data_IF_775464108582
#
_entry.id   IF_775464108582
#
_cell.length_a   1.000
_cell.length_b   1.000
_cell.length_c   1.000
_cell.angle_alpha   90.00
_cell.angle_beta   90.00
_cell.angle_gamma   90.00
#
_symmetry.space_group_name_H-M   'P 1'
#
loop_
_entity.id
_entity.type
_entity.pdbx_description
1 polymer ?
#
# COMPACT_ATOMS: atom_id res chain seq x y z
N UNK A 1 -8.72 17.47 -22.63
CA UNK A 1 -8.35 16.15 -22.28
C UNK A 1 -7.20 15.97 -21.93
N UNK A 2 -6.98 15.43 -20.71
CA UNK A 2 -6.07 15.25 -19.78
C UNK A 2 -5.33 14.19 -21.00
N UNK A 3 -4.10 14.63 -21.46
CA UNK A 3 -3.14 14.10 -22.43
C UNK A 3 -2.52 13.16 -21.92
N UNK A 4 -2.47 11.46 -22.09
CA UNK A 4 -2.25 10.51 -21.66
C UNK A 4 -0.60 10.66 -21.84
N UNK A 5 -0.10 10.30 -20.40
CA UNK A 5 0.84 10.56 -20.12
C UNK A 5 1.89 9.55 -21.26
N UNK A 6 3.20 10.16 -21.97
CA UNK A 6 4.14 8.64 -22.55
C UNK A 6 4.55 7.81 -21.93
N UNK A 7 4.35 6.85 -22.22
CA UNK A 7 5.11 5.37 -21.73
C UNK A 7 6.55 5.49 -21.58
N UNK A 8 7.27 5.27 -21.06
CA UNK A 8 8.78 5.66 -20.39
C UNK A 8 9.16 6.86 -19.70
N UNK A 9 10.13 7.16 -19.49
CA UNK A 9 10.96 8.06 -19.01
C UNK A 9 10.86 9.39 -19.63
N UNK A 10 9.94 10.39 -19.11
CA UNK A 10 9.70 11.69 -19.52
C UNK A 10 10.99 12.86 -18.92
N UNK A 11 11.37 12.55 -17.56
CA UNK A 11 12.00 13.55 -16.79
C UNK A 11 12.89 12.57 -16.82
N UNK A 12 13.74 12.99 -16.64
CA UNK A 12 16.05 12.26 -16.02
C UNK A 12 16.45 14.01 -15.64
N UNK A 13 16.34 14.59 -14.40
CA UNK A 13 17.44 15.39 -13.87
C UNK A 13 18.49 14.74 -13.41
N UNK A 14 19.51 14.20 -13.84
CA UNK A 14 20.43 13.15 -13.41
C UNK A 14 21.31 13.52 -12.49
N UNK A 15 21.63 15.09 -12.49
CA UNK A 15 22.46 15.27 -10.90
C UNK A 15 21.49 15.58 -9.76
N UNK A 16 20.64 15.31 -9.71
CA UNK A 16 19.13 15.64 -9.16
C UNK A 16 18.62 14.52 -8.50
N UNK A 17 18.82 14.00 -9.22
CA UNK A 17 17.81 12.17 -8.92
C UNK A 17 19.05 11.33 -7.91
N UNK A 18 18.34 10.35 -7.03
CA UNK A 18 19.07 9.28 -6.33
C UNK A 18 18.71 7.73 -7.41
N UNK A 19 20.10 7.62 -7.19
CA UNK A 19 20.63 6.60 -8.41
C UNK A 19 20.44 5.46 -7.58
N UNK A 20 19.20 4.25 -8.57
CA UNK A 20 18.92 3.18 -8.07
C UNK A 20 17.99 2.34 -9.00
N UNK A 21 17.35 1.42 -8.46
CA UNK A 21 16.32 0.49 -9.52
C UNK A 21 14.92 0.87 -8.97
N UNK A 22 13.95 0.71 -9.39
CA UNK A 22 12.61 0.99 -9.20
C UNK A 22 11.90 -0.38 -9.47
N UNK A 23 11.39 -1.39 -8.68
CA UNK A 23 10.26 -2.36 -8.17
C UNK A 23 9.15 -1.80 -7.93
N UNK A 24 8.08 -2.50 -9.41
CA UNK A 24 7.04 -2.58 -9.21
C UNK A 24 6.46 -3.61 -9.81
N UNK A 25 5.00 -3.47 -9.88
CA UNK A 25 4.04 -4.66 -10.29
C UNK A 25 2.69 -4.35 -11.00
N UNK A 26 2.51 -4.21 -11.93
CA UNK A 26 1.24 -3.59 -12.68
C UNK A 26 0.24 -4.29 -12.17
N UNK A 27 -1.29 -3.76 -11.09
CA UNK A 27 -2.27 -4.97 -10.76
C UNK A 27 -3.05 -5.94 -11.88
N UNK A 28 -3.07 -7.24 -11.50
CA UNK A 28 -3.96 -7.98 -12.47
C UNK A 28 -2.70 -8.24 -13.32
N UNK A 29 -1.27 -7.93 -13.18
CA UNK A 29 -0.39 -8.23 -14.22
C UNK A 29 1.00 -9.87 -13.81
N UNK A 30 1.25 -10.39 -15.01
CA UNK A 30 1.65 -11.58 -15.26
C UNK A 30 3.59 -11.43 -14.24
N UNK A 31 3.70 -10.13 -14.08
CA UNK A 31 5.21 -10.03 -13.68
C UNK A 31 5.24 -9.00 -13.34
N UNK A 32 6.50 -8.75 -11.93
CA UNK A 32 6.75 -7.87 -11.17
C UNK A 32 8.65 -7.30 -12.24
N UNK A 33 8.47 -6.38 -12.51
CA UNK A 33 9.09 -5.21 -12.63
C UNK A 33 10.52 -4.78 -12.58
N UNK A 34 11.55 -4.50 -12.16
CA UNK A 34 12.93 -4.25 -12.08
C UNK A 34 13.54 -3.05 -12.90
N UNK A 35 13.28 -2.01 -13.03
CA UNK A 35 13.76 -0.72 -13.92
C UNK A 35 14.96 0.01 -13.41
N UNK A 36 15.95 0.38 -14.05
CA UNK A 36 16.54 1.79 -13.82
C UNK A 36 16.32 2.59 -13.92
N UNK A 37 17.10 3.78 -14.39
CA UNK A 37 16.83 5.33 -13.87
C UNK A 37 16.49 5.68 -15.93
N UNK A 38 16.70 4.84 -17.05
CA UNK A 38 16.58 5.15 -17.67
C UNK A 38 15.11 4.72 -18.14
N UNK A 39 14.40 3.75 -17.80
CA UNK A 39 13.24 3.10 -17.54
C UNK A 39 13.18 1.41 -17.96
N UNK A 40 14.65 1.11 -18.26
CA UNK A 40 14.68 -0.39 -18.65
C UNK A 40 14.71 -1.13 -17.85
N UNK A 41 13.99 -2.55 -18.95
CA UNK A 41 13.60 -3.94 -17.71
C UNK A 41 15.30 -4.33 -17.51
N UNK A 42 15.96 -4.05 -16.27
CA UNK A 42 16.68 -5.14 -15.96
C UNK A 42 16.57 -6.63 -15.19
N UNK A 43 15.35 -6.44 -14.68
CA UNK A 43 14.60 -7.80 -14.52
C UNK A 43 13.47 -7.87 -14.07
N UNK A 44 13.00 -8.81 -14.51
CA UNK A 44 11.92 -9.28 -14.05
C UNK A 44 11.06 -10.48 -13.57
N UNK A 45 10.09 -11.01 -12.59
CA UNK A 45 9.80 -11.90 -11.89
C UNK A 45 8.17 -12.48 -12.66
N UNK A 46 8.19 -14.04 -13.09
CA UNK A 46 6.78 -14.17 -13.63
C UNK A 46 6.31 -14.78 -12.61
N UNK A 47 5.06 -14.77 -12.28
CA UNK A 47 4.44 -14.84 -11.28
C UNK A 47 3.49 -15.84 -11.23
N UNK A 48 3.06 -16.20 -10.36
CA UNK A 48 2.32 -17.58 -10.47
C UNK A 48 1.14 -17.94 -11.33
N UNK A 49 0.01 -16.95 -10.97
CA UNK A 49 -1.30 -16.58 -11.53
C UNK A 49 -1.87 -15.64 -12.47
N UNK A 50 -0.64 -14.53 -12.36
CA UNK A 50 -0.76 -13.42 -12.84
C UNK A 50 -2.10 -12.42 -13.26
N UNK A 51 -2.63 -12.69 -11.96
CA UNK A 51 -4.07 -12.05 -11.74
C UNK A 51 -4.13 -11.68 -10.76
N UNK A 52 -3.20 -11.04 -9.86
CA UNK A 52 -3.64 -9.80 -8.97
C UNK A 52 -2.79 -9.61 -8.15
N UNK A 53 -1.62 -8.61 -8.17
CA UNK A 53 -0.43 -8.27 -7.40
C UNK A 53 -0.74 -7.17 -6.85
N UNK A 54 -0.98 -7.66 -5.61
CA UNK A 54 -0.88 -6.23 -4.72
C UNK A 54 0.22 -5.62 -3.87
N UNK A 55 0.87 -6.05 -3.50
CA UNK A 55 2.48 -5.89 -3.27
C UNK A 55 3.74 -6.41 -3.75
N UNK A 56 4.72 -5.89 -4.26
CA UNK A 56 6.04 -6.70 -4.25
C UNK A 56 7.28 -5.42 -3.63
N UNK A 57 8.18 -6.73 -2.65
CA UNK A 57 9.33 -5.93 -2.57
C UNK A 57 10.51 -7.09 -2.62
N UNK A 58 11.43 -5.85 -2.53
CA UNK A 58 12.77 -6.66 -2.79
C UNK A 58 12.93 -7.27 -1.05
N UNK A 59 13.47 -8.39 -0.59
CA UNK A 59 14.07 -8.76 0.47
C UNK A 59 16.02 -8.89 0.59
N UNK A 60 16.91 -8.85 1.65
CA UNK A 60 18.46 -8.59 1.42
C UNK A 60 18.09 -10.27 0.34
N UNK A 61 19.53 -10.39 -0.09
CA UNK A 61 19.79 -11.16 -0.95
C UNK A 61 19.40 -11.52 -2.30
N UNK A 62 18.73 -10.17 -2.88
CA UNK A 62 17.84 -10.46 -3.92
C UNK A 62 16.64 -11.40 -4.29
N UNK A 63 15.94 -11.66 -2.93
CA UNK A 63 14.78 -12.04 -2.49
C UNK A 63 13.48 -11.36 -3.21
N UNK A 64 12.38 -11.67 -3.59
CA UNK A 64 11.61 -11.39 -3.42
C UNK A 64 9.72 -12.06 -2.98
N UNK A 65 9.37 -10.84 -2.13
CA UNK A 65 8.06 -11.41 -1.04
C UNK A 65 7.10 -10.41 -2.37
N UNK A 66 5.72 -11.23 -2.19
CA UNK A 66 4.32 -10.37 -3.11
C UNK A 66 3.35 -11.66 -2.54
N UNK A 67 2.35 -10.79 -2.39
CA UNK A 67 1.27 -10.90 -2.39
C UNK A 67 0.10 -11.14 -3.57
N UNK A 68 0.06 -12.35 -3.53
CA UNK A 68 -0.67 -12.94 -5.16
C UNK A 68 -2.24 -13.20 -4.91
N UNK A 69 -3.22 -13.03 -6.05
CA UNK A 69 -4.22 -13.70 -5.79
C UNK A 69 -4.27 -15.11 -5.84
N UNK A 70 -5.18 -15.48 -4.81
CA UNK A 70 -5.78 -17.04 -5.06
C UNK A 70 -6.92 -17.08 -5.90
N UNK A 71 -7.07 -18.74 -5.85
CA UNK A 71 -8.38 -19.40 -6.82
C UNK A 71 -9.97 -18.99 -6.60
N UNK A 72 -9.47 -18.76 -5.10
CA UNK A 72 -10.67 -18.44 -4.55
C UNK A 72 -10.97 -17.33 -3.35
N UNK A 73 -11.52 -15.89 -3.38
CA UNK A 73 -11.40 -15.17 -2.40
C UNK A 73 -12.56 -14.61 -1.82
N UNK A 74 -13.50 -15.40 -0.76
CA UNK A 74 -14.58 -14.91 0.06
C UNK A 74 -13.94 -13.61 0.99
N UNK A 75 -14.58 -12.36 1.17
CA UNK A 75 -15.38 -11.84 0.76
C UNK A 75 -15.26 -11.31 -0.99
N UNK A 76 -16.49 -11.01 -1.89
CA UNK A 76 -16.23 -10.26 -2.92
C UNK A 76 -15.68 -9.01 -2.94
N UNK A 77 -14.71 -8.07 -1.98
CA UNK A 77 -14.28 -7.43 -1.79
C UNK A 77 -12.69 -6.66 -2.38
N UNK A 78 -12.61 -5.89 -2.85
CA UNK A 78 -11.29 -4.79 -3.82
C UNK A 78 -10.19 -5.28 -3.01
N UNK A 79 -9.25 -5.46 -3.81
CA UNK A 79 -8.03 -6.14 -3.23
C UNK A 79 -7.81 -7.55 -2.28
N UNK A 80 -8.46 -8.60 -2.62
CA UNK A 80 -7.97 -9.62 -2.68
C UNK A 80 -6.79 -10.47 -3.25
N UNK A 81 -6.25 -11.31 -2.08
CA UNK A 81 -4.82 -11.63 -2.36
C UNK A 81 -5.23 -13.02 -2.29
N UNK A 82 -4.61 -13.95 -1.44
CA UNK A 82 -4.98 -15.36 -0.90
C UNK A 82 -3.63 -16.26 -1.01
N UNK A 83 -2.63 -15.74 -1.42
CA UNK A 83 -1.11 -16.73 -1.54
C UNK A 83 -0.19 -15.54 -1.10
N UNK A 84 0.86 -15.59 -1.02
CA UNK A 84 1.98 -14.91 -0.50
C UNK A 84 2.91 -15.56 -0.51
N UNK A 85 3.75 -15.20 -1.38
CA UNK A 85 5.51 -15.98 -2.07
C UNK A 85 6.50 -15.56 -1.82
N UNK A 86 7.24 -16.06 -1.61
CA UNK A 86 9.10 -15.50 -1.60
C UNK A 86 9.65 -16.41 -2.76
N UNK A 87 10.27 -15.36 -3.83
CA UNK A 87 11.19 -15.84 -4.91
C UNK A 87 12.57 -15.69 -4.85
N UNK A 88 13.34 -16.61 -5.34
CA UNK A 88 14.37 -16.30 -5.27
C UNK A 88 14.84 -15.21 -6.50
N UNK A 89 15.77 -14.72 -6.64
CA UNK A 89 16.32 -13.57 -8.04
C UNK A 89 15.93 -14.77 -9.70
N UNK A 90 16.13 -15.94 -9.67
CA UNK A 90 15.85 -16.72 -10.82
C UNK A 90 14.29 -17.16 -11.07
N UNK A 91 13.22 -16.38 -9.73
CA UNK A 91 12.16 -16.80 -9.98
C UNK A 91 11.24 -18.13 -9.36
N UNK A 92 12.75 -19.02 -9.19
CA UNK A 92 11.94 -20.02 -8.17
C UNK A 92 11.07 -19.88 -6.75
N UNK A 93 10.27 -20.58 -6.17
CA UNK A 93 9.28 -20.13 -5.41
C UNK A 93 10.04 -20.95 -4.11
N UNK A 94 10.87 -19.82 -3.12
CA UNK A 94 11.20 -20.48 -2.01
C UNK A 94 10.21 -20.91 -0.67
N UNK A 95 9.43 -19.76 -0.68
CA UNK A 95 8.58 -19.95 0.55
C UNK A 95 6.79 -19.71 0.11
N UNK A 96 5.94 -20.42 0.24
CA UNK A 96 4.61 -20.06 0.11
C UNK A 96 3.64 -20.37 1.27
N UNK A 97 2.31 -19.34 1.05
CA UNK A 97 1.68 -19.24 2.20
C UNK A 97 0.11 -19.25 1.67
N UNK A 98 -0.93 -20.30 2.23
CA UNK A 98 -2.10 -19.38 1.54
C UNK A 98 -3.42 -19.32 2.66
N UNK A 99 -3.82 -17.95 2.56
CA UNK A 99 -4.91 -17.56 3.45
C UNK A 99 -5.86 -16.88 2.46
N UNK A 100 -7.42 -17.87 2.16
CA UNK A 100 -8.33 -17.02 1.00
C UNK A 100 -9.12 -15.80 1.63
N UNK A 101 -8.51 -15.75 2.62
CA UNK A 101 -9.00 -14.07 3.59
C UNK A 101 -7.97 -13.40 3.30
N UNK A 102 -6.50 -13.60 2.87
CA UNK A 102 -5.36 -12.24 3.11
C UNK A 102 -6.08 -12.00 1.85
N UNK A 103 -5.78 -10.34 2.26
CA UNK A 103 -6.26 -9.14 1.20
C UNK A 103 -5.04 -7.97 1.18
N UNK A 104 -4.61 -7.37 0.53
CA UNK A 104 -4.10 -5.77 0.57
C UNK A 104 -2.41 -6.34 1.09
N UNK A 105 -1.97 -6.28 2.08
CA UNK A 105 -0.69 -5.84 2.47
C UNK A 105 -0.22 -7.07 3.30
N UNK A 106 1.16 -7.18 3.34
CA UNK A 106 1.80 -8.16 4.25
C UNK A 106 3.50 -8.19 3.93
N UNK A 107 4.55 -8.91 4.89
CA UNK A 107 5.89 -8.32 5.16
C UNK A 107 6.44 -9.55 5.69
N UNK A 108 6.86 -9.95 5.45
CA UNK A 108 8.19 -11.40 5.91
C UNK A 108 8.44 -10.99 7.30
N UNK A 109 8.53 -11.79 8.27
CA UNK A 109 9.18 -11.32 9.28
C UNK A 109 10.71 -11.81 9.59
N UNK A 110 11.97 -11.12 10.43
CA UNK A 110 13.08 -11.51 10.49
C UNK A 110 13.25 -13.00 11.17
N UNK A 111 12.41 -13.76 12.08
CA UNK A 111 12.37 -14.75 12.30
C UNK A 111 12.08 -16.13 11.42
N UNK A 112 11.51 -15.57 10.12
CA UNK A 112 11.03 -16.80 9.33
C UNK A 112 9.34 -16.05 9.21
N UNK A 113 8.52 -17.02 8.62
CA UNK A 113 7.23 -16.76 8.36
C UNK A 113 6.54 -15.13 7.54
N UNK A 114 5.20 -14.76 8.06
CA UNK A 114 4.84 -13.87 7.81
C UNK A 114 3.81 -12.83 8.28
N UNK A 115 3.69 -11.23 8.22
CA UNK A 115 2.32 -11.03 8.94
C UNK A 115 1.38 -10.59 7.96
N UNK A 116 0.37 -10.90 7.67
CA UNK A 116 -0.75 -10.24 6.74
C UNK A 116 -2.13 -9.36 7.20
N UNK A 117 -2.11 -8.65 6.35
CA UNK A 117 -3.90 -8.49 6.33
C UNK A 117 -4.81 -9.36 5.88
N UNK A 118 -5.86 -9.77 6.48
CA UNK A 118 -6.92 -10.84 6.34
C UNK A 118 -8.46 -10.19 6.42
N UNK A 119 -9.66 -11.00 6.28
CA UNK A 119 -10.34 -10.51 6.42
C UNK A 119 -11.35 -11.23 7.51
N UNK A 120 -12.10 -11.41 8.11
CA UNK A 120 -12.94 -11.87 9.09
C UNK A 120 -14.35 -11.06 9.37
N UNK A 121 -15.25 -12.09 9.45
CA UNK A 121 -16.80 -11.51 9.47
C UNK A 121 -17.00 -11.24 11.24
N UNK A 122 -17.44 -10.00 11.57
CA UNK A 122 -17.70 -9.42 12.53
C UNK A 122 -18.58 -10.00 13.15
N UNK A 123 -18.92 -10.43 14.37
CA UNK A 123 -20.08 -10.77 14.86
C UNK A 123 -20.79 -9.75 15.27
N UNK A 124 -22.08 -10.20 14.81
CA UNK A 124 -23.27 -9.29 14.91
C UNK A 124 -23.28 -8.22 16.11
N UNK A 125 -23.16 -8.85 17.27
CA UNK A 125 -23.19 -8.21 18.56
C UNK A 125 -22.01 -6.91 18.85
N UNK A 126 -21.36 -6.83 17.72
CA UNK A 126 -20.40 -5.44 17.84
C UNK A 126 -21.25 -4.50 16.30
N UNK A 127 -22.45 -4.86 15.40
CA UNK A 127 -22.97 -4.53 14.29
C UNK A 127 -23.61 -2.77 14.91
N UNK A 128 -24.08 -3.40 16.21
CA UNK A 128 -24.66 -1.75 16.39
C UNK A 128 -23.76 -0.37 16.98
N UNK A 129 -22.59 -0.94 17.28
CA UNK A 129 -21.55 -0.05 17.84
C UNK A 129 -20.48 0.29 16.43
N UNK A 130 -21.19 0.21 15.21
CA UNK A 130 -20.37 0.71 13.78
C UNK A 130 -21.57 1.92 13.63
N UNK A 131 -20.65 2.66 13.33
CA UNK A 131 -21.12 4.01 12.94
C UNK A 131 -20.73 4.19 11.43
N UNK A 132 -21.75 4.87 10.49
CA UNK A 132 -21.16 5.46 9.80
C UNK A 132 -21.26 5.12 8.44
N UNK A 133 -21.23 4.99 7.28
CA UNK A 133 -21.28 4.43 5.95
C UNK A 133 -22.85 4.23 5.64
N UNK A 134 -22.87 3.71 4.11
CA UNK A 134 -24.44 3.86 3.55
C UNK A 134 -24.80 2.47 4.01
N UNK A 135 -25.95 2.55 5.16
CA UNK A 135 -27.06 1.23 5.30
C UNK A 135 -27.90 0.52 4.61
N UNK A 136 -27.71 -0.79 4.19
CA UNK A 136 -28.41 -1.54 3.50
C UNK A 136 -27.22 -1.60 2.61
N UNK A 137 -26.11 -1.44 2.93
CA UNK A 137 -25.55 -2.35 1.63
C UNK A 137 -24.03 -3.33 2.42
N UNK A 138 -24.59 -3.72 3.48
CA UNK A 138 -23.97 -4.90 3.97
C UNK A 138 -24.08 -5.82 3.65
N UNK A 139 -23.01 -7.14 2.91
CA UNK A 139 -23.60 -8.26 2.04
C UNK A 139 -24.28 -9.18 2.58
N UNK A 140 -25.62 -9.58 2.59
CA UNK A 140 -26.68 -10.35 3.69
C UNK A 140 -26.31 -10.55 4.27
N UNK A 141 -26.21 -9.03 4.92
CA UNK A 141 -26.40 -8.30 6.81
C UNK A 141 -24.95 -8.87 7.18
N UNK A 142 -24.16 -9.44 6.66
CA UNK A 142 -22.67 -9.65 7.19
C UNK A 142 -21.64 -8.23 6.75
N UNK A 143 -20.94 -7.90 8.16
CA UNK A 143 -19.78 -6.63 8.07
C UNK A 143 -18.58 -7.11 8.09
N UNK A 144 -17.77 -7.14 6.97
CA UNK A 144 -16.22 -7.68 7.51
C UNK A 144 -15.25 -6.61 7.81
N UNK A 145 -14.21 -7.34 8.98
CA UNK A 145 -13.52 -6.29 9.60
C UNK A 145 -12.04 -6.99 9.26
N UNK A 146 -11.07 -5.84 9.68
CA UNK A 146 -9.50 -5.95 9.66
C UNK A 146 -9.39 -7.21 10.57
N UNK A 147 -8.03 -7.88 10.63
CA UNK A 147 -7.47 -9.02 10.84
C UNK A 147 -5.72 -8.87 10.53
N UNK A 148 -5.13 -8.80 11.59
CA UNK A 148 -3.46 -8.91 11.43
C UNK A 148 -3.05 -10.36 11.67
N UNK A 149 -3.34 -11.14 11.06
CA UNK A 149 -2.38 -12.52 11.20
C UNK A 149 -0.73 -12.56 11.05
N UNK A 150 0.18 -13.15 11.93
CA UNK A 150 1.30 -13.92 12.09
C UNK A 150 0.65 -15.55 11.84
N UNK A 151 2.02 -15.65 10.84
CA UNK A 151 2.50 -17.51 10.47
C UNK A 151 3.43 -17.52 10.72
N UNK A 152 3.94 -18.48 11.49
CA UNK A 152 5.45 -18.90 11.33
C UNK A 152 5.84 -19.47 9.87
N UNK A 153 7.63 -20.19 9.92
CA UNK A 153 7.57 -20.12 8.53
C UNK A 153 7.18 -21.61 8.16
N UNK A 154 6.26 -22.59 9.12
CA UNK A 154 5.30 -23.92 8.75
C UNK A 154 4.21 -23.26 8.47
N UNK A 155 3.97 -22.09 7.96
CA UNK A 155 2.44 -21.67 7.93
C UNK A 155 1.38 -21.61 8.84
N UNK A 156 1.78 -21.95 10.17
CA UNK A 156 0.60 -22.17 11.11
C UNK A 156 0.14 -20.55 12.14
N UNK A 157 -0.87 -20.19 12.12
CA UNK A 157 -1.14 -19.08 12.55
C UNK A 157 -0.49 -18.98 13.98
N UNK A 158 0.24 -18.38 14.48
CA UNK A 158 0.93 -17.40 15.79
C UNK A 158 0.41 -16.80 16.78
N UNK A 159 -0.06 -15.73 16.03
CA UNK A 159 -0.60 -14.38 16.94
C UNK A 159 -1.70 -13.86 15.77
N UNK A 160 -2.72 -13.17 16.00
CA UNK A 160 -3.84 -13.00 15.40
C UNK A 160 -4.56 -11.81 16.14
N UNK A 161 -4.66 -10.26 15.57
CA UNK A 161 -5.27 -9.06 16.62
C UNK A 161 -6.79 -8.77 15.40
N UNK A 162 -8.02 -8.76 16.18
CA UNK A 162 -9.01 -8.02 15.27
C UNK A 162 -9.55 -7.07 16.06
N UNK A 163 -9.59 -5.98 14.73
CA UNK A 163 -9.68 -4.62 14.65
C UNK A 163 -11.05 -4.40 15.81
N UNK A 164 -12.02 -4.71 15.65
CA UNK A 164 -13.12 -5.03 16.25
C UNK A 164 -13.45 -5.59 18.15
N UNK A 165 -12.21 -5.98 18.30
CA UNK A 165 -11.71 -6.63 19.61
C UNK A 165 -11.18 -5.14 20.40
N UNK A 166 -10.51 -4.58 19.85
CA UNK A 166 -9.23 -4.18 20.32
C UNK A 166 -9.31 -2.47 19.86
N UNK A 167 -10.40 -2.18 19.16
CA UNK A 167 -10.23 -0.88 18.59
C UNK A 167 -11.60 -0.58 19.47
N UNK A 168 -11.53 0.79 19.94
CA UNK A 168 -13.51 1.48 20.61
C UNK A 168 -14.03 1.89 18.55
N UNK A 169 -14.65 0.84 18.21
CA UNK A 169 -14.75 0.94 17.06
C UNK A 169 -15.83 2.30 16.70
N UNK A 170 -16.82 2.42 17.64
CA UNK A 170 -17.16 3.61 17.93
C UNK A 170 -16.90 5.07 17.58
N UNK A 171 -15.58 5.47 17.82
CA UNK A 171 -14.83 6.49 17.76
C UNK A 171 -14.52 6.23 16.13
N UNK A 172 -14.38 5.35 15.21
CA UNK A 172 -13.86 5.26 14.20
C UNK A 172 -15.19 5.13 13.21
N UNK A 173 -15.73 6.12 12.70
CA UNK A 173 -17.34 6.14 11.80
C UNK A 173 -16.29 5.92 10.65
N UNK A 174 -17.15 4.95 9.96
CA UNK A 174 -17.11 4.26 8.53
C UNK A 174 -17.57 6.19 7.95
N UNK A 175 -16.73 6.49 6.66
CA UNK A 175 -16.98 7.78 5.66
C UNK A 175 -18.42 6.98 5.10
N UNK A 176 -19.00 8.87 5.34
CA UNK A 176 -20.39 8.59 4.67
C UNK A 176 -20.82 8.00 3.25
N UNK A 177 -20.03 7.84 2.70
CA UNK A 177 -19.97 7.42 0.87
C UNK A 177 -19.16 6.25 0.71
N UNK A 178 -19.25 5.60 1.80
CA UNK A 178 -18.21 4.05 1.91
C UNK A 178 -19.61 3.01 1.98
N UNK A 179 -19.46 2.09 1.48
CA UNK A 179 -19.87 0.69 1.89
C UNK A 179 -19.86 0.06 2.99
N UNK A 180 -20.94 0.12 3.66
CA UNK A 180 -20.82 -1.40 5.00
C UNK A 180 -20.64 -2.35 5.21
N UNK A 181 -20.45 -2.91 3.90
CA UNK A 181 -19.60 -4.17 3.35
C UNK A 181 -18.34 -4.49 4.28
N UNK A 182 -17.52 -3.62 4.29
CA UNK A 182 -16.35 -3.87 5.40
C UNK A 182 -16.16 -2.78 6.58
N UNK A 183 -15.75 -3.09 7.65
CA UNK A 183 -15.21 -2.07 8.64
C UNK A 183 -13.41 -1.70 8.59
N UNK A 184 -13.12 -0.92 8.61
CA UNK A 184 -11.74 -0.12 8.09
C UNK A 184 -10.79 -0.40 6.81
N UNK A 185 -11.16 -1.14 6.21
CA UNK A 185 -10.08 -1.58 4.40
C UNK A 185 -8.99 -1.34 4.76
N UNK A 186 -8.62 -1.99 5.95
CA UNK A 186 -6.96 -1.88 6.05
C UNK A 186 -6.54 -1.81 4.82
N UNK A 187 -5.48 -1.36 4.48
CA UNK A 187 -4.27 -1.13 2.99
C UNK A 187 -3.03 -0.98 3.18
N UNK A 188 -2.67 -0.88 4.71
CA UNK A 188 -1.01 -1.03 5.22
C UNK A 188 -0.91 -1.47 6.23
N UNK A 189 -0.05 -2.47 6.38
CA UNK A 189 0.71 -3.44 7.61
C UNK A 189 2.26 -3.16 7.35
N UNK A 190 2.57 -2.45 8.71
CA UNK A 190 4.23 -2.73 8.68
C UNK A 190 4.68 -3.19 9.97
N UNK A 191 5.55 -4.05 9.64
CA UNK A 191 5.70 -4.42 11.16
C UNK A 191 7.24 -3.88 11.62
N UNK A 192 6.88 -3.03 12.66
CA UNK A 192 8.24 -1.92 13.38
C UNK A 192 9.09 -3.10 13.88
N UNK A 193 10.29 -2.08 14.26
CA UNK A 193 11.69 -2.49 15.31
C UNK A 193 10.92 -2.95 16.80
N UNK A 194 10.96 -4.04 17.66
CA UNK A 194 10.19 -4.53 18.71
C UNK A 194 8.93 -5.60 18.26
N UNK A 195 8.87 -5.54 17.36
CA UNK A 195 7.76 -6.38 17.40
C UNK A 195 6.07 -5.62 16.83
N UNK A 196 6.13 -4.72 17.39
CA UNK A 196 4.55 -4.24 17.17
C UNK A 196 4.28 -3.88 15.65
N UNK A 197 2.79 -3.27 15.17
CA UNK A 197 2.46 -3.01 13.70
C UNK A 197 1.81 -1.39 13.58
N UNK A 198 2.29 -1.33 12.53
CA UNK A 198 1.77 -0.08 12.02
C UNK A 198 0.55 -0.47 11.22
N UNK A 199 -0.88 -0.07 11.29
CA UNK A 199 -1.61 -0.32 10.57
C UNK A 199 -2.50 1.07 9.84
N UNK A 200 -2.58 1.12 8.48
CA UNK A 200 -3.35 2.06 8.24
C UNK A 200 -4.59 1.47 7.67
N UNK A 201 -6.17 2.43 8.21
CA UNK A 201 -7.24 1.95 7.71
C UNK A 201 -7.70 3.20 6.66
N UNK A 202 -8.12 3.26 5.56
CA UNK A 202 -8.54 3.87 4.82
C UNK A 202 -9.77 4.61 4.68
N UNK A 203 -10.91 3.29 4.96
CA UNK A 203 -12.13 4.28 5.34
C UNK A 203 -12.44 4.79 6.39
N UNK A 204 -11.31 4.24 7.02
CA UNK A 204 -11.61 4.96 8.37
C UNK A 204 -10.35 6.46 8.47
N UNK A 205 -9.77 6.81 7.76
CA UNK A 205 -8.83 7.82 7.62
C UNK A 205 -7.79 7.84 9.06
N UNK A 206 -7.54 6.58 9.34
CA UNK A 206 -6.84 6.21 10.82
C UNK A 206 -5.58 5.27 10.59
N UNK A 207 -4.48 5.93 10.86
CA UNK A 207 -3.12 4.66 11.50
C UNK A 207 -3.52 4.74 13.00
N UNK A 208 -2.86 3.47 13.01
CA UNK A 208 -2.66 2.97 14.31
C UNK A 208 -1.65 2.18 14.27
N UNK A 209 -0.75 2.56 15.82
CA UNK A 209 0.26 0.95 16.20
C UNK A 209 -0.03 0.35 17.14
N UNK A 210 -0.20 -0.91 16.83
CA UNK A 210 -0.71 -2.22 17.97
C UNK A 210 0.53 -2.28 18.54
N UNK A 211 0.09 -2.92 19.94
CA UNK A 211 1.11 -3.44 20.66
C UNK A 211 0.79 -4.86 20.87
N UNK A 212 1.94 -5.60 20.11
CA UNK A 212 2.32 -7.38 19.77
C UNK A 212 1.57 -7.86 20.98
N UNK A 213 2.41 -7.48 22.34
CA UNK A 213 2.46 -8.03 23.34
C UNK A 213 0.89 -8.23 24.35
N UNK A 214 0.33 -7.15 24.05
CA UNK A 214 -0.66 -6.61 24.61
C UNK A 214 -2.28 -6.66 24.50
N UNK A 215 -1.71 -6.51 22.90
CA UNK A 215 -2.88 -6.52 21.81
C UNK A 215 -3.29 -5.19 21.65
N UNK A 216 -3.41 -3.95 22.61
CA UNK A 216 -3.46 -2.53 22.46
C UNK A 216 -2.94 -1.57 21.47
N UNK A 217 -4.23 -0.79 20.89
CA UNK A 217 -3.48 0.26 20.36
C UNK A 217 -2.98 1.27 21.34
N UNK A 218 -1.49 1.08 20.80
CA UNK A 218 -0.57 2.65 21.99
C UNK A 218 -0.83 3.58 21.40
N UNK A 219 -0.97 4.10 20.16
CA UNK A 219 -0.95 5.23 19.25
C UNK A 219 -2.25 5.38 18.27
N UNK A 220 -2.43 6.08 18.04
CA UNK A 220 -3.79 6.46 16.87
C UNK A 220 -3.73 7.68 16.55
N UNK A 221 -3.98 8.02 14.83
CA UNK A 221 -4.53 9.41 14.89
C UNK A 221 -5.23 9.21 13.38
N UNK A 222 -6.21 9.89 13.69
CA UNK A 222 -7.71 10.21 12.11
C UNK A 222 -7.45 11.54 11.80
N UNK A 223 -7.24 11.46 10.62
CA UNK A 223 -7.50 13.28 9.79
C UNK A 223 -8.73 12.66 8.39
N UNK A 224 -9.53 13.13 8.55
CA UNK A 224 -10.45 12.81 7.41
C UNK A 224 -9.85 13.74 6.42
N UNK A 225 -9.09 15.03 6.52
CA UNK A 225 -8.81 15.36 5.12
C UNK A 225 -7.50 14.41 4.40
N UNK A 226 -7.22 13.25 4.70
CA UNK A 226 -6.48 11.84 3.84
C UNK A 226 -6.99 11.65 2.79
N UNK A 227 -8.78 11.56 2.79
CA UNK A 227 -9.53 10.81 2.27
C UNK A 227 -9.24 9.62 1.21
N UNK A 228 -8.90 8.52 2.25
CA UNK A 228 -8.95 7.26 2.28
C UNK A 228 -7.23 7.12 1.82
N UNK A 229 -6.34 7.40 2.91
CA UNK A 229 -4.71 7.23 2.74
C UNK A 229 -4.30 5.76 2.50
N UNK A 230 -3.14 5.94 1.96
CA UNK A 230 -2.21 4.68 1.59
C UNK A 230 -0.61 4.90 2.33
N UNK A 231 0.28 3.82 2.15
CA UNK A 231 1.81 3.69 2.73
C UNK A 231 1.78 4.34 3.76
N UNK A 232 0.99 4.48 5.13
CA UNK A 232 2.05 4.94 5.68
C UNK A 232 2.88 4.52 6.48
N UNK A 233 4.39 5.00 6.99
CA UNK A 233 5.50 3.96 7.67
C UNK A 233 6.11 4.92 8.17
N UNK A 234 6.81 4.72 9.23
CA UNK A 234 8.10 5.16 9.73
C UNK A 234 8.76 5.71 8.58
N UNK A 235 9.49 6.99 9.25
CA UNK A 235 10.92 7.68 8.62
C UNK A 235 11.78 7.75 9.33
N UNK A 236 12.95 7.38 9.00
CA UNK A 236 14.37 7.21 9.95
C UNK A 236 13.91 8.35 10.84
N UNK A 237 13.75 9.20 10.84
CA UNK A 237 14.05 10.61 11.63
C UNK A 237 12.69 10.11 13.15
N UNK A 238 11.81 9.93 12.77
CA UNK A 238 10.41 8.93 13.63
C UNK A 238 9.29 9.82 13.30
N UNK A 239 8.94 10.51 12.33
CA UNK A 239 7.94 10.78 11.63
C UNK A 239 7.12 9.79 10.63
N UNK A 240 5.66 9.84 10.34
CA UNK A 240 4.89 9.22 9.28
C UNK A 240 5.04 10.04 7.75
N UNK A 241 5.67 8.96 6.78
CA UNK A 241 5.06 9.48 5.78
C UNK A 241 4.27 8.79 5.06
N UNK A 242 3.25 9.43 4.34
CA UNK A 242 1.93 8.37 4.06
C UNK A 242 1.43 9.56 2.39
N UNK A 243 0.94 8.68 1.30
CA UNK A 243 0.13 8.80 0.93
C UNK A 243 -1.67 9.14 0.79
N UNK A 244 -1.75 10.79 0.88
CA UNK A 244 -3.05 10.80 1.41
C UNK A 244 -3.92 11.15 -0.27
N UNK A 245 -5.15 10.09 -0.64
CA UNK A 245 -5.86 9.93 -1.45
C UNK A 245 -6.88 11.05 -2.12
N UNK A 246 -6.99 12.03 -0.99
CA UNK A 246 -7.76 13.16 -1.34
C UNK A 246 -9.55 12.87 -1.61
N UNK A 247 -9.74 11.78 -1.76
CA UNK A 247 -10.93 11.32 -1.80
C UNK A 247 -12.15 12.07 -0.91
N UNK A 248 -13.48 12.34 -1.60
CA UNK A 248 -14.36 13.14 -0.79
C UNK A 248 -13.90 13.80 0.07
N UNK A 249 -13.02 15.03 0.19
CA UNK A 249 -12.49 15.99 0.67
C UNK A 249 -12.76 17.25 0.40
N UNK A 250 -13.22 18.29 0.78
CA UNK A 250 -13.64 19.76 0.42
C UNK A 250 -15.22 19.52 0.73
N UNK A 251 -15.41 20.99 -0.06
CA UNK A 251 -17.16 21.46 0.12
C UNK A 251 -18.04 20.91 -0.48
N UNK A 252 -19.31 20.37 -0.02
CA UNK A 252 -19.92 19.03 -0.54
C UNK A 252 -20.64 18.87 -1.89
N UNK A 253 -20.27 21.09 -2.47
CA UNK A 253 -20.88 20.74 -3.58
C UNK A 253 -19.76 20.95 -5.02
N UNK A 254 -18.36 21.18 -4.35
CA UNK A 254 -17.19 21.54 -5.24
C UNK A 254 -16.35 20.57 -4.66
N UNK A 255 -16.14 19.20 -4.49
CA UNK A 255 -14.84 18.53 -4.21
C UNK A 255 -14.27 18.07 -5.54
N UNK A 256 -13.37 18.36 -5.19
CA UNK A 256 -11.99 18.53 -6.51
C UNK A 256 -10.70 17.44 -5.48
N UNK A 257 -11.27 15.81 -6.03
CA UNK A 257 -9.78 15.28 -5.93
C UNK A 257 -8.70 15.11 -5.94
N UNK A 258 -8.10 15.51 -5.06
CA UNK A 258 -6.17 15.76 -5.57
C UNK A 258 -5.45 15.06 -4.26
N UNK A 259 -4.62 14.33 -4.57
CA UNK A 259 -3.95 13.48 -3.95
C UNK A 259 -2.52 14.41 -3.19
N UNK A 260 -2.32 13.84 -1.87
CA UNK A 260 -0.98 14.76 -1.42
C UNK A 260 0.14 13.97 -0.68
N UNK A 261 0.90 14.24 -0.87
CA UNK A 261 2.00 13.32 0.38
C UNK A 261 2.55 14.04 1.34
N UNK A 262 2.46 13.32 2.57
CA UNK A 262 2.29 14.21 3.72
C UNK A 262 3.92 13.61 4.54
N UNK A 263 4.11 13.95 5.32
CA UNK A 263 4.90 13.69 6.11
C UNK A 263 4.72 14.37 7.37
N UNK A 264 4.03 13.50 8.46
CA UNK A 264 3.16 13.91 9.65
C UNK A 264 4.34 13.36 10.81
N UNK A 265 4.33 13.89 11.91
CA UNK A 265 4.99 14.24 13.30
C UNK A 265 4.28 13.98 14.38
N UNK A 266 4.43 11.98 14.46
CA UNK A 266 3.48 11.79 15.48
C UNK A 266 3.46 11.98 16.73
N UNK A 267 4.11 12.77 17.54
CA UNK A 267 4.54 13.24 18.94
C UNK A 267 3.27 14.32 18.62
N UNK A 268 3.52 15.46 17.84
CA UNK A 268 2.63 16.54 18.20
C UNK A 268 1.67 16.69 16.85
N UNK A 269 1.36 15.54 16.05
CA UNK A 269 -0.05 15.67 15.15
C UNK A 269 -0.05 16.07 14.41
N UNK A 270 1.08 16.95 14.07
CA UNK A 270 1.10 17.87 13.05
C UNK A 270 1.71 17.38 11.22
N UNK A 271 1.32 18.22 10.28
CA UNK A 271 2.15 17.98 9.14
C UNK A 271 3.30 18.62 9.30
N UNK A 272 4.77 17.82 8.75
CA UNK A 272 5.58 18.75 8.81
C UNK A 272 6.27 19.14 7.81
N UNK A 273 5.87 18.17 6.52
CA UNK A 273 6.04 18.74 5.29
C UNK A 273 4.55 18.04 4.40
N UNK A 274 4.54 18.40 3.64
CA UNK A 274 3.20 18.08 2.53
C UNK A 274 3.20 18.91 1.09
N UNK A 275 3.50 17.70 0.17
CA UNK A 275 3.41 18.13 -1.05
C UNK A 275 2.31 17.73 -1.94
N UNK A 276 2.06 19.19 -2.69
CA UNK A 276 0.64 18.63 -4.00
C UNK A 276 1.26 19.00 -5.32
N UNK A 277 0.13 18.62 -6.21
CA UNK A 277 0.60 19.34 -7.47
C UNK A 277 0.15 20.72 -7.65
N UNK A 278 1.47 21.90 -8.01
CA UNK A 278 0.56 23.12 -8.45
C UNK A 278 -0.65 23.39 -8.90
N UNK A 279 -1.44 22.69 -10.07
CA UNK A 279 -2.36 22.45 -10.49
C UNK A 279 -3.72 21.39 -9.79
N UNK A 280 -4.64 21.60 -9.44
CA UNK A 280 -5.13 20.47 -8.24
C UNK A 280 -5.18 19.14 -9.11
N UNK A 281 -5.70 19.02 -10.46
CA UNK A 281 -5.69 17.93 -11.50
C UNK A 281 -4.76 16.79 -12.04
N UNK A 282 -3.75 18.08 -11.56
CA UNK A 282 -2.64 17.15 -12.06
C UNK A 282 -1.81 16.12 -11.15
N UNK A 283 -2.08 16.01 -9.86
CA UNK A 283 -1.88 14.98 -8.93
C UNK A 283 -3.27 14.55 -8.24
N UNK A 284 -3.53 12.98 -8.74
CA UNK A 284 -4.75 12.54 -8.50
C UNK A 284 -4.70 10.86 -8.36
N UNK A 285 -4.71 10.25 -8.16
CA UNK A 285 -5.28 8.66 -7.49
C UNK A 285 -5.83 8.42 -6.65
N UNK A 286 -7.34 8.27 -6.44
CA UNK A 286 -8.55 7.85 -6.02
C UNK A 286 -8.20 6.60 -5.00
N UNK A 287 -7.26 5.83 -5.20
CA UNK A 287 -6.88 4.79 -4.65
C UNK A 287 -5.55 4.33 -4.91
N UNK A 288 -4.94 3.29 -4.16
CA UNK A 288 -3.87 2.48 -3.83
C UNK A 288 -2.96 3.89 -3.98
N UNK A 289 -1.27 3.56 -4.43
CA UNK A 289 -0.21 4.34 -4.58
C UNK A 289 0.83 4.44 -3.43
N UNK A 290 1.43 5.43 -3.34
CA UNK A 290 2.98 4.84 -2.39
C UNK A 290 3.55 6.06 -2.36
N UNK A 291 4.33 6.37 -1.04
CA UNK A 291 5.27 7.41 -0.96
C UNK A 291 6.75 7.04 -0.25
N UNK A 292 7.95 7.18 -1.10
CA UNK A 292 9.05 6.67 -0.01
C UNK A 292 9.92 7.46 0.27
N UNK A 293 10.75 7.99 1.13
CA UNK A 293 11.37 8.74 1.23
C UNK A 293 13.53 8.14 1.05
N UNK A 294 14.07 8.99 -0.04
CA UNK A 294 15.09 7.84 -0.71
C UNK A 294 16.22 8.88 -0.22
N UNK A 295 17.57 8.19 0.51
CA UNK A 295 18.22 8.37 0.99
C UNK A 295 19.11 9.68 1.04
N UNK A 296 19.10 10.56 -0.42
CA UNK A 296 19.22 11.91 -1.05
C UNK A 296 18.51 13.10 -0.12
N UNK A 297 17.24 12.60 0.28
CA UNK A 297 16.21 13.31 1.08
C UNK A 297 14.78 13.92 0.07
N UNK A 298 15.01 13.42 -1.33
CA UNK A 298 14.05 13.30 -2.22
C UNK A 298 13.13 12.43 -2.11
N UNK A 299 11.56 12.37 -2.72
CA UNK A 299 10.41 11.75 -2.28
C UNK A 299 10.10 11.24 -3.63
N UNK A 300 10.66 9.54 -3.87
CA UNK A 300 9.56 8.89 -4.92
C UNK A 300 8.43 8.27 -4.39
N UNK A 301 7.29 8.97 -5.29
CA UNK A 301 5.77 8.81 -5.27
C UNK A 301 5.74 7.30 -6.59
N UNK A 302 4.77 7.23 -6.06
CA UNK A 302 3.66 6.35 -6.82
C UNK A 302 2.47 6.61 -7.05
N UNK A 303 2.05 7.10 -8.17
CA UNK A 303 0.70 7.71 -8.41
C UNK A 303 -0.02 6.34 -8.97
N UNK A 304 -0.26 5.25 -8.32
CA UNK A 304 -0.54 3.76 -8.77
C UNK A 304 -1.80 3.88 -9.73
N UNK A 305 -2.85 4.97 -9.36
CA UNK A 305 -3.89 4.68 -10.45
C UNK A 305 -3.57 5.09 -12.08
N UNK A 306 -2.75 6.03 -12.34
CA UNK A 306 -2.24 5.90 -13.69
C UNK A 306 -0.94 5.32 -13.91
N UNK A 307 -0.11 4.21 -13.25
CA UNK A 307 1.07 3.73 -13.53
C UNK A 307 1.96 4.58 -13.18
N UNK A 308 2.11 5.70 -12.70
CA UNK A 308 2.97 6.81 -12.89
C UNK A 308 3.91 7.08 -11.67
N UNK A 309 5.23 6.89 -11.50
CA UNK A 309 6.47 6.81 -10.45
C UNK A 309 6.88 8.13 -10.73
N UNK A 310 7.63 9.23 -9.92
CA UNK A 310 8.04 10.54 -9.99
C UNK A 310 8.97 10.38 -9.09
N UNK A 311 10.22 11.17 -9.13
CA UNK A 311 10.74 11.60 -7.96
C UNK A 311 10.91 13.32 -7.94
N UNK A 312 10.32 13.83 -6.90
CA UNK A 312 10.38 14.95 -6.41
C UNK A 312 11.85 15.17 -5.48
N UNK A 313 12.27 16.39 -5.19
CA UNK A 313 12.91 17.45 -4.36
C UNK A 313 12.03 17.58 -3.45
N UNK A 314 12.67 17.79 -2.00
CA UNK A 314 12.34 18.35 -0.98
C UNK A 314 11.53 19.76 -0.83
N UNK A 315 12.41 20.62 -1.87
CA UNK A 315 11.34 21.78 -2.36
C UNK A 315 10.13 21.46 -3.18
N UNK A 316 10.04 20.49 -3.94
CA UNK A 316 8.87 19.80 -4.57
C UNK A 316 9.00 20.14 -6.58
N UNK A 317 9.99 20.05 -6.87
CA UNK A 317 10.39 19.56 -8.15
C UNK A 317 10.66 17.75 -8.74
N UNK A 318 9.91 18.15 -9.43
CA UNK A 318 9.82 16.72 -10.26
C UNK A 318 11.36 16.58 -10.69
N UNK A 319 12.53 15.99 -10.52
CA UNK A 319 13.59 15.62 -11.09
C UNK A 319 13.70 14.20 -11.92
N UNK A 320 12.57 13.40 -11.95
CA UNK A 320 12.97 11.87 -12.38
C UNK A 320 10.85 11.18 -12.52
N UNK A 321 10.74 11.14 -13.83
CA UNK A 321 9.37 10.45 -14.00
C UNK A 321 9.48 9.80 -14.91
N UNK A 322 8.25 8.34 -14.89
CA UNK A 322 8.13 7.35 -15.57
C UNK A 322 6.87 7.06 -15.57
N UNK A 323 6.57 6.73 -16.92
CA UNK A 323 4.92 6.20 -16.57
C UNK A 323 4.50 4.53 -17.48
N UNK A 324 4.76 3.66 -16.38
CA UNK A 324 4.62 2.19 -16.86
C UNK A 324 4.08 1.84 -18.33
N UNK A 325 4.72 1.15 -18.89
CA UNK A 325 4.06 1.02 -20.58
C UNK A 325 3.42 -0.63 -20.37
N UNK A 326 3.13 -1.21 -19.31
CA UNK A 326 2.75 -2.56 -19.08
C UNK A 326 1.15 -2.32 -18.04
N UNK A 327 0.63 -2.38 -19.42
CA UNK A 327 -1.19 -2.63 -19.66
C UNK A 327 -1.20 -3.69 -19.40
N UNK A 328 -2.56 -4.09 -18.45
CA UNK A 328 -2.93 -5.41 -18.53
C UNK A 328 -5.10 -4.83 -18.62
N UNK A 329 -5.40 -6.29 -19.01
CA UNK A 329 -7.06 -5.94 -18.63
C UNK A 329 -7.57 -5.81 -17.43
N UNK A 330 -8.46 -4.86 -17.35
CA UNK A 330 -8.92 -3.68 -16.18
C UNK A 330 -10.29 -4.03 -16.47
N UNK A 331 -10.84 -3.37 -15.30
CA UNK A 331 -12.76 -3.79 -15.72
C UNK A 331 -13.68 -3.32 -16.45
N UNK A 332 -12.81 -2.35 -16.92
CA UNK A 332 -13.22 -1.17 -17.87
C UNK A 332 -12.60 -0.41 -18.64
N UNK A 333 -11.08 -1.65 -19.89
CA UNK A 333 -10.26 -1.66 -20.28
C UNK A 333 -8.68 -2.08 -19.74
N UNK A 334 -7.60 -1.45 -20.74
CA UNK A 334 -6.29 -1.66 -20.18
C UNK A 334 -6.52 -0.74 -19.43
N UNK A 335 -5.29 -1.16 -18.15
CA UNK A 335 -5.25 -0.12 -16.80
C UNK A 335 -3.74 -0.69 -16.69
N UNK A 336 -2.47 0.40 -16.68
CA UNK A 336 -1.25 0.31 -16.16
C UNK A 336 -1.16 0.47 -14.58
N UNK A 337 -1.89 0.61 -14.01
CA UNK A 337 -2.05 0.91 -12.34
C UNK A 337 -1.77 -0.15 -11.63
N UNK A 338 -0.74 0.17 -10.55
CA UNK A 338 0.22 -0.30 -9.29
C UNK A 338 0.26 -0.11 -8.24
N UNK A 339 -0.27 -0.93 -7.28
CA UNK A 339 -0.52 -0.85 -6.07
C UNK A 339 0.55 0.06 -5.12
N UNK A 340 2.33 -0.29 -5.09
CA UNK A 340 2.89 0.63 -5.38
C UNK A 340 4.20 0.36 -5.59
N UNK A 341 5.26 1.14 -5.75
CA UNK A 341 6.70 1.15 -6.35
C UNK A 341 7.87 1.24 -5.39
N UNK A 342 8.53 0.91 -5.43
CA UNK A 342 9.69 1.03 -4.40
C UNK A 342 11.11 0.87 -5.33
N UNK A 343 11.84 2.22 -4.39
CA UNK A 343 13.42 2.37 -5.57
C UNK A 343 14.64 1.85 -4.24
N UNK A 344 15.36 1.02 -4.81
CA UNK A 344 16.36 0.31 -3.90
C UNK A 344 17.83 1.14 -4.92
N UNK A 345 18.66 1.12 -4.24
CA UNK A 345 20.07 1.53 -4.15
C UNK A 345 21.05 0.79 -5.08
N UNK A 346 21.46 1.06 -6.01
CA UNK A 346 22.34 0.09 -6.64
C UNK A 346 23.25 -0.87 -6.15
N UNK A 347 23.85 -0.69 -4.71
CA UNK A 347 24.80 -1.16 -4.06
C UNK A 347 24.17 -1.52 -3.33
N UNK A 348 22.47 -1.42 -2.97
CA UNK A 348 21.60 -1.94 -1.39
C UNK A 348 21.49 -3.61 -1.20
N UNK A 349 21.63 -4.01 -0.34
CA UNK A 349 21.77 -5.42 -0.03
C UNK A 349 20.78 -6.57 -1.02
N UNK A 350 19.65 -6.07 -1.41
CA UNK A 350 18.80 -6.23 -1.67
C UNK A 350 18.74 -6.31 -3.19
N UNK A 351 19.54 -5.59 -3.85
CA UNK A 351 20.23 -5.66 -5.12
C UNK A 351 21.41 -6.74 -5.23
N UNK A 352 22.55 -5.93 -4.94
CA UNK A 352 24.42 -7.02 -5.07
C UNK A 352 24.49 -6.38 -6.47
N UNK A 353 25.09 -7.56 -6.13
CA UNK A 353 25.79 -7.46 -7.63
C UNK A 353 25.07 -8.65 -8.68
N UNK A 354 23.52 -8.21 -8.49
CA UNK A 354 22.70 -9.50 -9.27
C UNK A 354 22.55 -8.14 -11.15
N UNK A 355 22.70 -6.80 -10.95
CA UNK A 355 22.20 -6.13 -11.92
C UNK A 355 23.63 -5.24 -12.31
N UNK A 356 24.19 -5.16 -13.78
CA UNK A 356 24.83 -4.88 -13.86
C UNK A 356 25.24 -3.32 -14.42
#
# INVERSE_FOLDING_TARGET
>A
MPQTPTPGVSIHKKSKTFKGFTLFAPLRGAHAYLIDMDGEVVHRWKLGRGDGINHAMLLRGGRMFIAERGESTPPPLPAAGGVLREYDWGGRVLWEHRDPLQHHDAGRLPKGGAAYLAWDKIPTKFHRRIKGGIVGTEEKGAIWGDVIREVNEAGDIVWEWRCWEHMKIEDHPIGPLYSRQEFGHANTLVPLPGGNYLIGFRVLNTILVVDRKTKKVKWQHRDDTWGGQHDPHYLPNGNILLFANGNFVGEPYMQWPYSRVIELNPKTRKEVWTWRAPAVLEFNSPHISSAQRLPNGNTLVCEGGYGRVFELTRAGDVVWEYVSPFYVPGRIGKSNSMFRAKRYAANSPEIGRRVK
#
